data_IF_577061991096
#
_entry.id   IF_577061991096
#
_cell.length_a   1.000
_cell.length_b   1.000
_cell.length_c   1.000
_cell.angle_alpha   90.00
_cell.angle_beta   90.00
_cell.angle_gamma   90.00
#
_symmetry.space_group_name_H-M   'P 1'
#
loop_
_entity.id
_entity.type
_entity.pdbx_description
1 polymer ?
#
# COMPACT_ATOMS: atom_id res chain seq x y z
N UNK A 1 -1.46 -43.28 -6.16
CA UNK A 1 -1.07 -44.10 -7.75
C UNK A 1 -2.06 -43.20 -8.29
N UNK A 2 -1.30 -42.34 -9.18
CA UNK A 2 -2.24 -41.38 -10.03
C UNK A 2 -2.85 -41.95 -11.35
N UNK A 3 -3.53 -42.44 -11.43
CA UNK A 3 -4.28 -43.12 -12.62
C UNK A 3 -4.34 -42.26 -13.72
N UNK A 4 -3.03 -42.07 -14.61
CA UNK A 4 -2.91 -41.36 -15.70
C UNK A 4 -4.08 -41.71 -16.82
N UNK A 5 -4.08 -43.07 -16.87
CA UNK A 5 -5.18 -43.47 -17.91
C UNK A 5 -6.52 -43.12 -17.92
N UNK A 6 -7.10 -42.52 -16.76
CA UNK A 6 -7.98 -41.92 -16.66
C UNK A 6 -8.63 -40.47 -17.09
N UNK A 7 -7.18 -39.92 -16.34
CA UNK A 7 -7.01 -38.82 -16.84
C UNK A 7 -6.56 -37.99 -18.19
N UNK A 8 -6.29 -38.88 -18.58
CA UNK A 8 -6.21 -38.71 -20.08
C UNK A 8 -7.12 -39.23 -21.07
N UNK A 9 -7.91 -40.28 -20.97
CA UNK A 9 -8.82 -40.43 -21.66
C UNK A 9 -9.82 -39.16 -21.51
N UNK A 10 -9.84 -37.86 -20.95
CA UNK A 10 -10.53 -36.66 -21.08
C UNK A 10 -9.77 -35.42 -21.85
N UNK A 11 -8.32 -35.77 -21.83
CA UNK A 11 -7.46 -34.80 -22.28
C UNK A 11 -7.28 -34.74 -23.77
N UNK A 12 -6.78 -33.45 -24.25
CA UNK A 12 -6.76 -33.27 -25.88
C UNK A 12 -5.37 -33.88 -26.23
N UNK A 13 -5.47 -34.16 -27.54
CA UNK A 13 -4.54 -34.77 -28.34
C UNK A 13 -3.53 -33.90 -28.18
N UNK A 14 -3.45 -32.59 -28.33
CA UNK A 14 -2.52 -31.78 -28.51
C UNK A 14 -1.43 -31.79 -26.90
N UNK A 15 -2.55 -31.85 -25.76
CA UNK A 15 -1.56 -31.94 -23.93
C UNK A 15 -0.81 -33.61 -24.44
N UNK A 16 -1.58 -34.78 -25.13
CA UNK A 16 -0.88 -35.83 -25.01
C UNK A 16 0.38 -36.08 -26.22
N UNK A 17 0.44 -35.10 -27.32
CA UNK A 17 0.87 -35.41 -27.78
C UNK A 17 2.87 -34.45 -27.34
N UNK A 18 2.23 -33.04 -26.30
CA UNK A 18 2.88 -32.73 -25.29
C UNK A 18 3.26 -32.98 -24.23
N UNK A 19 3.18 -34.18 -23.63
CA UNK A 19 3.97 -35.28 -23.23
C UNK A 19 4.55 -36.03 -23.27
N UNK A 20 4.66 -36.77 -24.66
CA UNK A 20 5.19 -37.19 -25.53
C UNK A 20 6.66 -36.38 -26.23
N UNK A 21 6.25 -35.36 -26.59
CA UNK A 21 7.48 -34.82 -27.38
C UNK A 21 8.47 -33.97 -26.50
N UNK A 22 7.83 -33.79 -25.12
CA UNK A 22 8.97 -33.27 -23.89
C UNK A 22 9.10 -34.29 -23.01
N UNK A 23 9.42 -35.68 -23.43
CA UNK A 23 9.65 -36.66 -22.14
C UNK A 23 10.34 -36.29 -21.28
N UNK A 24 11.57 -35.76 -21.58
CA UNK A 24 12.20 -35.15 -20.26
C UNK A 24 11.97 -34.35 -18.71
N UNK A 25 10.10 -34.49 -18.94
CA UNK A 25 9.82 -33.39 -18.01
C UNK A 25 8.25 -34.50 -17.63
N UNK A 26 8.33 -35.19 -17.89
CA UNK A 26 6.92 -36.22 -17.19
C UNK A 26 7.69 -37.79 -16.92
N UNK A 27 6.95 -38.45 -15.83
CA UNK A 27 7.11 -39.54 -15.45
C UNK A 27 7.29 -41.31 -16.41
N UNK A 28 7.72 -41.58 -16.49
CA UNK A 28 7.59 -43.12 -17.49
C UNK A 28 6.29 -43.73 -17.10
N UNK A 29 5.25 -43.55 -16.65
CA UNK A 29 4.10 -44.44 -16.62
C UNK A 29 2.67 -42.96 -17.05
N UNK A 30 3.42 -41.53 -17.51
CA UNK A 30 2.79 -40.36 -18.12
C UNK A 30 2.66 -40.84 -19.79
N UNK A 31 4.34 -41.40 -19.76
CA UNK A 31 4.36 -41.75 -21.37
C UNK A 31 3.86 -42.83 -21.90
N UNK A 32 3.76 -43.65 -20.69
CA UNK A 32 3.18 -45.20 -21.58
C UNK A 32 1.52 -44.84 -21.67
N UNK A 33 1.10 -43.95 -20.55
CA UNK A 33 -0.22 -43.51 -20.95
C UNK A 33 -0.51 -42.48 -21.84
N UNK A 34 -0.28 -41.74 -22.16
CA UNK A 34 -0.16 -40.89 -23.44
C UNK A 34 0.18 -41.40 -24.26
N UNK A 35 0.89 -42.07 -24.92
CA UNK A 35 1.27 -43.18 -26.00
C UNK A 35 -0.21 -44.33 -25.92
N UNK A 36 -0.31 -44.90 -25.20
CA UNK A 36 -1.64 -45.79 -25.03
C UNK A 36 -2.70 -45.00 -25.51
N UNK A 37 -2.84 -44.01 -25.19
CA UNK A 37 -4.48 -43.21 -25.38
C UNK A 37 -4.14 -42.55 -26.57
N UNK A 38 -2.96 -41.99 -27.14
CA UNK A 38 -2.97 -41.38 -28.62
C UNK A 38 -2.99 -43.03 -29.57
N UNK A 39 -2.60 -44.17 -29.43
CA UNK A 39 -2.89 -45.17 -30.28
C UNK A 39 -4.56 -45.47 -29.94
N UNK A 40 -5.32 -45.75 -29.50
CA UNK A 40 -6.71 -45.77 -29.09
C UNK A 40 -7.45 -44.82 -29.59
N UNK A 41 -6.73 -43.43 -30.04
CA UNK A 41 -7.51 -42.34 -30.86
C UNK A 41 -7.68 -42.22 -32.18
N UNK A 42 -6.67 -43.35 -32.68
CA UNK A 42 -6.53 -43.39 -34.39
C UNK A 42 -6.05 -42.24 -35.34
N UNK A 43 -5.12 -41.35 -34.87
CA UNK A 43 -5.38 -40.13 -35.21
C UNK A 43 -4.31 -39.92 -36.76
N UNK A 44 -4.99 -39.86 -37.76
CA UNK A 44 -4.39 -39.69 -39.15
C UNK A 44 -2.91 -39.14 -39.19
N UNK A 45 -2.44 -38.81 -39.86
CA UNK A 45 -1.04 -38.40 -40.23
C UNK A 45 -1.18 -36.75 -39.83
N UNK A 46 -1.96 -36.42 -40.63
CA UNK A 46 -2.40 -34.65 -40.73
C UNK A 46 -3.00 -34.45 -39.39
N UNK A 47 -3.74 -34.90 -38.91
CA UNK A 47 -3.98 -34.74 -37.33
C UNK A 47 -2.57 -34.84 -36.64
N UNK A 48 -2.23 -35.51 -36.49
CA UNK A 48 -0.55 -35.71 -36.48
C UNK A 48 -0.22 -34.34 -36.12
N UNK A 49 0.08 -34.07 -37.07
CA UNK A 49 1.33 -32.88 -37.49
C UNK A 49 0.43 -31.45 -37.00
N UNK A 50 -0.97 -30.96 -37.14
CA UNK A 50 -1.27 -29.80 -37.01
C UNK A 50 -1.15 -30.36 -35.34
N UNK A 51 -1.74 -31.27 -34.39
CA UNK A 51 -1.52 -31.73 -33.02
C UNK A 51 -0.14 -30.94 -32.17
N UNK A 52 0.86 -31.41 -32.86
CA UNK A 52 2.63 -31.03 -32.82
C UNK A 52 2.32 -29.66 -33.03
N UNK A 53 2.57 -29.17 -34.29
CA UNK A 53 2.71 -27.73 -34.27
C UNK A 53 1.83 -26.94 -33.49
N UNK A 54 0.66 -27.69 -32.72
CA UNK A 54 0.35 -26.40 -31.93
C UNK A 54 0.36 -27.17 -30.54
N UNK A 55 1.37 -27.86 -30.16
CA UNK A 55 2.26 -28.29 -28.76
C UNK A 55 3.12 -27.61 -28.76
N UNK A 56 3.97 -27.06 -30.01
CA UNK A 56 5.04 -26.55 -30.09
C UNK A 56 4.86 -25.06 -30.07
N UNK A 57 4.17 -24.63 -30.37
CA UNK A 57 3.31 -23.20 -30.42
C UNK A 57 2.88 -22.82 -29.27
N UNK A 58 2.30 -23.77 -28.02
CA UNK A 58 1.53 -23.78 -26.96
C UNK A 58 3.51 -23.43 -25.73
N UNK A 59 4.46 -24.56 -26.23
CA UNK A 59 5.22 -24.17 -25.30
C UNK A 59 6.67 -22.84 -26.12
N UNK A 60 6.69 -22.52 -27.06
CA UNK A 60 7.25 -21.30 -27.40
C UNK A 60 5.57 -20.15 -27.17
N UNK A 61 4.62 -20.33 -26.80
CA UNK A 61 4.09 -19.25 -26.21
C UNK A 61 4.00 -19.06 -24.73
N UNK A 62 4.22 -20.64 -23.66
CA UNK A 62 4.55 -20.35 -22.63
C UNK A 62 6.20 -19.95 -22.25
N UNK A 63 7.06 -19.89 -22.71
CA UNK A 63 8.67 -19.70 -22.62
C UNK A 63 8.29 -18.12 -23.30
N UNK A 64 8.32 -17.64 -24.05
CA UNK A 64 7.81 -16.19 -24.09
C UNK A 64 7.27 -15.34 -23.02
N UNK A 65 5.86 -16.17 -22.85
CA UNK A 65 5.37 -15.42 -22.19
C UNK A 65 5.93 -14.92 -20.48
N UNK A 66 6.70 -16.54 -19.98
CA UNK A 66 7.88 -16.48 -19.20
C UNK A 66 8.93 -15.73 -18.98
N UNK A 67 9.33 -15.57 -20.27
CA UNK A 67 10.34 -14.49 -20.72
C UNK A 67 10.04 -12.86 -20.61
N UNK A 68 8.71 -12.37 -20.58
CA UNK A 68 8.15 -11.56 -20.89
C UNK A 68 7.85 -10.89 -19.58
N UNK A 69 7.41 -11.74 -18.66
CA UNK A 69 6.98 -11.70 -17.13
C UNK A 69 8.41 -11.44 -16.59
N UNK A 70 9.23 -12.41 -16.83
CA UNK A 70 10.54 -11.71 -15.78
C UNK A 70 11.14 -10.73 -16.60
N UNK A 71 11.26 -10.49 -17.70
CA UNK A 71 11.60 -9.19 -18.75
C UNK A 71 10.70 -7.79 -17.25
N UNK A 72 9.57 -8.30 -17.19
CA UNK A 72 8.57 -7.01 -16.71
C UNK A 72 9.49 -6.75 -15.09
N UNK A 73 9.37 -7.62 -14.00
CA UNK A 73 9.95 -8.10 -13.26
C UNK A 73 11.60 -7.44 -12.58
N UNK A 74 12.53 -7.63 -13.72
CA UNK A 74 13.51 -7.21 -13.72
C UNK A 74 13.63 -5.47 -14.29
N UNK A 75 12.71 -5.09 -14.99
CA UNK A 75 11.94 -3.38 -15.08
C UNK A 75 11.64 -3.01 -13.89
N UNK A 76 10.90 -3.80 -13.19
CA UNK A 76 9.88 -3.18 -11.79
C UNK A 76 10.85 -3.08 -10.94
N UNK A 77 11.92 -4.14 -10.89
CA UNK A 77 13.01 -4.01 -9.80
C UNK A 77 14.52 -3.19 -10.11
N UNK A 78 14.49 -2.95 -11.46
CA UNK A 78 15.46 -1.92 -11.82
C UNK A 78 14.59 0.08 -11.33
N UNK A 79 12.92 -0.16 -11.72
CA UNK A 79 12.49 0.89 -11.29
C UNK A 79 12.58 1.52 -9.64
N UNK A 80 12.44 0.16 -9.18
CA UNK A 80 11.96 0.04 -7.17
C UNK A 80 13.45 0.48 -6.97
N UNK A 81 14.58 -0.30 -7.41
CA UNK A 81 15.67 0.76 -6.91
C UNK A 81 16.24 1.74 -7.18
N UNK A 82 15.87 2.59 -8.45
CA UNK A 82 15.91 4.04 -9.05
C UNK A 82 15.44 4.56 -7.87
N UNK A 83 14.02 3.71 -7.58
CA UNK A 83 13.36 5.49 -6.59
C UNK A 83 14.00 5.19 -4.80
N UNK A 84 14.07 3.85 -4.85
CA UNK A 84 14.66 3.64 -3.00
C UNK A 84 16.10 4.34 -3.13
N UNK A 85 17.33 4.49 -4.38
CA UNK A 85 18.40 5.08 -3.97
C UNK A 85 17.35 6.91 -4.32
N UNK A 86 17.09 6.87 -4.67
CA UNK A 86 16.20 8.43 -4.85
C UNK A 86 15.80 8.91 -3.24
N UNK A 87 15.05 8.62 -3.03
CA UNK A 87 14.60 8.36 -1.30
C UNK A 87 15.21 8.19 -0.36
N UNK A 88 16.30 7.22 0.02
CA UNK A 88 16.87 6.59 0.92
C UNK A 88 17.70 7.94 1.25
N UNK A 89 17.92 8.11 2.84
CA UNK A 89 18.77 9.15 3.70
C UNK A 89 19.87 8.60 3.98
N UNK A 90 20.14 6.86 3.39
CA UNK A 90 21.43 6.88 4.02
C UNK A 90 22.71 6.81 2.91
N UNK A 91 21.98 7.67 1.41
CA UNK A 91 22.87 7.66 0.66
C UNK A 91 24.42 8.12 0.86
N UNK A 92 25.64 7.59 0.52
CA UNK A 92 26.74 8.31 0.81
C UNK A 92 27.00 9.89 -0.28
N UNK A 93 27.26 10.10 0.17
CA UNK A 93 27.51 11.85 -0.55
C UNK A 93 26.29 13.06 -0.04
N UNK A 94 25.36 12.65 0.76
CA UNK A 94 24.39 13.52 0.82
C UNK A 94 24.49 14.72 1.81
N UNK A 95 24.34 15.70 2.05
CA UNK A 95 24.44 16.83 3.38
C UNK A 95 23.77 16.33 4.23
N UNK A 96 24.02 16.82 5.16
CA UNK A 96 23.51 16.74 6.11
C UNK A 96 21.56 17.57 6.32
N UNK A 97 21.90 18.32 5.56
CA UNK A 97 19.98 18.86 5.76
C UNK A 97 19.38 18.00 4.37
N UNK A 98 20.01 16.91 3.19
CA UNK A 98 19.06 16.40 2.51
C UNK A 98 18.74 14.78 3.29
N UNK A 99 20.15 14.80 3.99
CA UNK A 99 19.48 13.40 4.82
C UNK A 99 18.68 13.40 5.57
N UNK A 100 18.49 14.52 6.45
CA UNK A 100 17.40 14.75 7.37
C UNK A 100 15.89 14.88 6.70
N UNK A 101 16.44 15.85 5.16
CA UNK A 101 14.60 16.00 4.44
C UNK A 101 14.27 14.63 4.05
N UNK A 102 15.11 13.41 3.16
CA UNK A 102 14.84 12.55 3.03
C UNK A 102 14.20 11.48 4.31
N UNK A 103 14.66 11.83 5.25
CA UNK A 103 14.20 11.03 6.36
C UNK A 103 13.07 11.93 6.73
N UNK A 104 12.31 12.92 6.92
CA UNK A 104 11.14 13.30 6.83
C UNK A 104 10.68 12.79 5.70
N UNK A 105 10.85 12.93 4.87
CA UNK A 105 9.54 12.47 3.82
C UNK A 105 9.52 10.71 3.80
N UNK A 106 10.25 10.24 4.39
CA UNK A 106 10.44 8.50 4.44
C UNK A 106 9.49 8.43 5.97
N UNK A 107 9.32 9.31 6.78
CA UNK A 107 8.44 8.97 7.80
C UNK A 107 7.46 9.60 7.42
N UNK A 108 7.07 10.64 7.35
CA UNK A 108 6.00 11.24 6.50
C UNK A 108 5.44 10.13 5.34
N UNK A 109 6.15 9.48 4.22
CA UNK A 109 5.15 8.37 3.70
C UNK A 109 4.62 7.30 4.61
N UNK A 110 5.17 7.03 5.97
CA UNK A 110 4.93 6.12 6.46
C UNK A 110 3.36 6.37 7.34
N UNK A 111 3.86 7.47 7.78
CA UNK A 111 2.17 8.63 8.10
C UNK A 111 1.19 8.23 7.49
N UNK A 112 1.53 8.68 6.35
CA UNK A 112 0.31 8.47 4.67
C UNK A 112 -0.24 7.42 4.68
N UNK A 113 0.89 6.46 4.26
CA UNK A 113 0.41 4.91 4.09
C UNK A 113 -0.78 4.47 5.35
N UNK A 114 -0.49 4.56 6.50
CA UNK A 114 -1.01 4.37 7.91
C UNK A 114 -2.23 4.93 7.60
N UNK A 115 -2.21 6.81 7.27
CA UNK A 115 -3.43 6.97 7.04
C UNK A 115 -4.81 6.61 6.04
N UNK A 116 -4.14 5.85 4.98
CA UNK A 116 -4.83 5.63 4.26
C UNK A 116 -5.02 4.10 3.88
N UNK A 117 -4.26 3.52 4.65
CA UNK A 117 -4.47 1.68 5.60
C UNK A 117 -6.20 1.84 6.65
N UNK A 118 -5.90 3.29 7.11
CA UNK A 118 -7.30 3.31 8.22
C UNK A 118 -8.14 3.74 7.38
N UNK A 119 -8.06 4.13 6.60
CA UNK A 119 -9.13 4.88 5.40
C UNK A 119 -9.48 3.47 5.07
N UNK A 120 -9.40 2.26 4.69
CA UNK A 120 -9.50 1.47 4.12
C UNK A 120 -10.24 0.33 5.17
N UNK A 121 -9.32 0.18 5.94
CA UNK A 121 -10.05 -0.26 7.62
C UNK A 121 -11.80 0.22 8.39
N UNK A 122 -11.74 1.48 7.91
CA UNK A 122 -13.19 2.75 8.23
C UNK A 122 -13.82 2.23 7.63
N UNK A 123 -13.81 2.29 5.78
CA UNK A 123 -14.86 1.56 5.13
C UNK A 123 -15.60 0.29 5.06
N UNK A 124 -14.54 -0.94 5.58
CA UNK A 124 -14.98 -1.92 5.95
C UNK A 124 -15.75 -2.15 7.06
N UNK A 125 -15.16 -1.00 7.94
CA UNK A 125 -15.67 -0.67 9.73
C UNK A 125 -17.84 -0.32 9.41
N UNK A 126 -17.83 0.96 8.48
CA UNK A 126 -19.20 1.39 8.07
C UNK A 126 -20.18 0.43 7.17
N UNK A 127 -19.48 -0.83 6.93
CA UNK A 127 -20.71 -1.44 6.02
C UNK A 127 -21.55 -1.25 5.47
N UNK A 128 -22.12 -0.41 4.45
CA UNK A 128 -22.51 -0.35 3.70
C UNK A 128 -24.53 -0.80 3.87
N UNK A 129 -24.77 -2.03 4.38
CA UNK A 129 -25.76 -2.22 5.00
C UNK A 129 -26.71 -1.36 5.73
N UNK A 130 -25.41 -0.45 6.89
CA UNK A 130 -26.73 0.54 7.61
C UNK A 130 -25.94 1.86 7.57
N UNK A 131 -26.44 2.65 6.62
CA UNK A 131 -25.97 3.95 6.33
C UNK A 131 -26.85 5.21 7.04
N UNK A 132 -25.97 5.74 8.01
CA UNK A 132 -26.88 6.73 8.74
C UNK A 132 -25.97 7.70 8.75
N UNK A 133 -26.75 8.88 9.21
CA UNK A 133 -25.48 10.00 9.32
C UNK A 133 -24.56 10.04 10.19
N UNK A 134 -24.16 9.27 11.28
CA UNK A 134 -22.85 8.63 12.04
C UNK A 134 -21.94 7.99 11.20
N UNK A 135 -22.74 7.02 10.32
CA UNK A 135 -21.84 6.74 9.08
C UNK A 135 -20.97 7.32 8.45
N UNK A 136 -21.96 8.43 7.73
CA UNK A 136 -21.84 9.56 6.84
C UNK A 136 -20.62 10.31 7.45
N UNK A 137 -20.83 10.70 8.53
CA UNK A 137 -19.83 11.83 9.41
C UNK A 137 -18.66 11.22 9.50
N UNK A 138 -18.43 9.66 9.38
CA UNK A 138 -16.85 8.76 10.06
C UNK A 138 -16.72 8.84 9.20
N UNK A 139 -17.22 8.37 7.27
CA UNK A 139 -16.73 8.45 6.13
C UNK A 139 -16.16 9.96 5.60
N UNK A 140 -16.89 10.58 5.66
CA UNK A 140 -16.30 12.31 5.11
C UNK A 140 -15.36 12.18 6.36
N UNK A 141 -15.18 11.97 7.48
CA UNK A 141 -14.08 12.46 8.24
C UNK A 141 -12.63 11.85 7.87
N UNK A 142 -13.02 10.53 7.71
CA UNK A 142 -11.95 9.89 7.05
C UNK A 142 -11.43 10.01 5.52
N UNK A 143 -12.19 10.35 4.97
CA UNK A 143 -11.46 10.87 3.50
C UNK A 143 -10.78 12.09 3.53
N UNK A 144 -11.36 13.33 4.50
CA UNK A 144 -10.50 14.11 4.80
C UNK A 144 -8.83 13.93 5.70
N UNK A 145 -9.22 13.18 6.43
CA UNK A 145 -8.07 12.78 7.45
C UNK A 145 -6.79 11.84 6.63
N UNK A 146 -7.65 11.28 5.04
CA UNK A 146 -6.41 10.82 4.63
C UNK A 146 -6.05 12.01 3.48
N UNK A 147 -6.91 12.69 2.91
CA UNK A 147 -6.74 13.72 1.68
C UNK A 147 -5.89 14.60 2.52
N UNK A 148 -5.80 14.77 2.98
CA UNK A 148 -4.78 15.89 3.74
C UNK A 148 -3.61 15.09 3.89
N UNK A 149 -2.82 14.53 4.30
CA UNK A 149 -1.75 14.02 4.31
C UNK A 149 -0.98 13.81 3.18
N UNK A 150 -2.02 13.07 2.22
CA UNK A 150 -1.33 12.93 0.99
C UNK A 150 -1.11 14.19 -0.09
N UNK A 151 -1.55 15.43 -0.03
CA UNK A 151 -1.67 16.44 -0.53
C UNK A 151 -0.43 17.19 0.23
N UNK A 152 -0.57 17.10 1.50
CA UNK A 152 1.16 17.44 2.00
C UNK A 152 2.35 16.53 1.29
N UNK A 153 2.24 15.43 1.35
CA UNK A 153 3.40 14.52 0.98
C UNK A 153 3.75 15.14 -0.25
N UNK A 154 2.76 15.67 -1.31
CA UNK A 154 2.74 16.01 -2.33
C UNK A 154 3.43 17.53 -2.93
N UNK A 155 2.79 18.19 -1.54
CA UNK A 155 3.91 19.55 -1.86
C UNK A 155 5.01 19.75 -1.10
N UNK A 156 5.25 19.27 -0.21
CA UNK A 156 6.61 18.73 0.08
C UNK A 156 7.41 17.97 -0.58
N UNK A 157 6.83 17.32 -1.81
CA UNK A 157 8.10 16.42 -2.60
C UNK A 157 8.37 17.65 -4.42
N UNK A 158 6.89 18.30 -4.31
CA UNK A 158 6.83 19.59 -5.71
C UNK A 158 7.43 20.51 -5.02
N UNK A 159 7.07 21.34 -3.41
CA UNK A 159 6.51 22.90 -3.73
C UNK A 159 7.23 22.63 -2.27
N UNK A 160 8.82 22.47 -2.11
CA UNK A 160 9.58 22.27 -1.11
C UNK A 160 8.70 22.87 0.33
N UNK A 161 9.00 25.01 0.09
CA UNK A 161 8.44 25.76 1.04
C UNK A 161 7.22 25.47 1.74
N UNK A 162 6.30 25.39 0.50
CA UNK A 162 4.84 25.24 0.97
C UNK A 162 4.24 24.22 1.36
N UNK A 163 4.64 22.86 1.19
CA UNK A 163 4.66 21.57 1.90
C UNK A 163 5.52 21.37 3.32
N UNK A 164 6.33 22.31 3.29
CA UNK A 164 6.72 22.46 4.57
C UNK A 164 6.30 23.51 6.31
N UNK A 165 5.27 24.69 5.14
CA UNK A 165 4.35 25.09 6.05
C UNK A 165 3.08 24.21 6.44
N UNK A 166 2.84 23.47 5.36
CA UNK A 166 1.60 22.41 5.31
C UNK A 166 2.07 21.42 6.48
N UNK A 167 2.74 20.47 6.21
CA UNK A 167 3.51 19.66 7.18
C UNK A 167 3.29 20.20 8.40
N UNK A 168 3.75 21.01 8.84
CA UNK A 168 4.31 21.95 10.36
C UNK A 168 2.82 22.33 10.61
N UNK A 169 2.12 22.78 9.79
CA UNK A 169 0.52 23.49 10.38
C UNK A 169 -0.49 22.05 10.92
N UNK A 170 -0.56 21.10 9.57
CA UNK A 170 -0.61 19.69 10.32
C UNK A 170 -0.33 18.80 11.59
N UNK A 171 1.20 19.02 11.74
CA UNK A 171 1.85 18.44 12.62
C UNK A 171 0.95 19.13 14.10
N UNK A 172 1.12 20.47 14.41
CA UNK A 172 0.88 21.41 15.09
C UNK A 172 -0.91 21.13 15.35
N UNK A 173 -1.48 20.78 14.39
CA UNK A 173 -3.06 20.28 14.79
C UNK A 173 -3.05 18.95 15.12
N UNK A 174 -2.43 18.14 14.57
CA UNK A 174 -1.85 16.63 15.13
C UNK A 174 -1.76 16.61 16.41
N UNK A 175 -0.76 17.44 17.18
CA UNK A 175 -0.20 17.53 18.58
C UNK A 175 -1.64 17.62 19.39
N UNK A 176 -2.21 18.76 19.31
CA UNK A 176 -3.15 20.03 19.83
C UNK A 176 -4.29 18.53 20.01
N UNK A 177 -4.42 17.94 18.79
CA UNK A 177 -5.67 16.80 19.24
C UNK A 177 -5.08 15.34 19.70
N UNK A 178 -3.86 14.98 19.49
CA UNK A 178 -3.27 13.93 20.57
C UNK A 178 -3.01 14.53 22.14
N UNK A 179 -2.76 15.72 22.35
CA UNK A 179 -2.73 16.06 23.98
C UNK A 179 -4.28 16.10 24.36
N UNK A 180 -5.44 16.57 23.61
CA UNK A 180 -6.42 16.90 24.03
C UNK A 180 -7.17 15.07 24.37
N UNK A 181 -6.88 14.09 23.80
CA UNK A 181 -6.94 12.82 23.41
C UNK A 181 -6.37 12.05 24.48
N UNK A 182 -4.99 12.13 25.08
CA UNK A 182 -4.37 12.17 26.57
C UNK A 182 -4.94 12.40 27.81
N UNK A 183 -5.46 13.60 27.60
CA UNK A 183 -6.23 14.57 28.67
C UNK A 183 -7.25 14.06 28.79
N UNK A 184 -8.33 13.35 27.73
CA UNK A 184 -9.55 12.45 27.93
C UNK A 184 -9.69 11.21 28.54
N UNK A 185 -7.96 10.55 28.04
CA UNK A 185 -7.88 9.22 28.42
C UNK A 185 -7.75 8.92 29.95
N UNK A 186 -6.34 10.25 30.28
CA UNK A 186 -6.21 10.38 32.00
C UNK A 186 -7.42 10.70 32.69
N UNK A 187 -8.96 11.36 32.09
CA UNK A 187 -10.35 11.51 32.86
C UNK A 187 -11.14 10.80 33.20
N UNK A 188 -11.21 9.73 31.77
CA UNK A 188 -11.98 8.52 31.72
C UNK A 188 -10.97 7.46 32.14
N UNK A 189 -11.49 6.86 33.24
CA UNK A 189 -10.64 5.50 33.55
C UNK A 189 -10.55 4.75 32.94
N UNK A 190 -9.63 4.07 32.88
CA UNK A 190 -8.72 3.31 31.40
C UNK A 190 -9.79 1.86 31.22
N UNK A 191 -10.79 1.93 30.33
CA UNK A 191 -11.48 0.95 30.10
C UNK A 191 -10.67 0.52 28.57
N UNK A 192 -9.95 -0.52 29.16
CA UNK A 192 -9.12 -1.25 27.78
C UNK A 192 -10.02 -1.80 27.10
N UNK A 193 -11.45 -0.99 26.09
CA UNK A 193 -11.80 -1.45 24.90
C UNK A 193 -10.96 -1.72 23.51
N UNK A 194 -10.69 -2.45 23.03
CA UNK A 194 -9.96 -2.85 21.32
C UNK A 194 -10.99 -2.11 20.72
N UNK A 195 -9.99 -0.75 20.23
CA UNK A 195 -10.88 0.10 18.93
C UNK A 195 -11.34 -0.85 18.02
N UNK A 196 -12.53 -0.57 17.74
CA UNK A 196 -13.37 -1.47 16.58
C UNK A 196 -12.68 -1.51 15.80
N UNK A 197 -12.60 -0.62 15.47
CA UNK A 197 -11.67 -0.54 14.09
C UNK A 197 -10.57 -1.18 13.60
N UNK A 198 -10.05 -1.29 14.60
CA UNK A 198 -8.47 -1.89 14.72
C UNK A 198 -8.66 -3.36 15.17
N UNK A 199 -9.78 -3.62 15.92
CA UNK A 199 -10.46 -4.81 16.41
C UNK A 199 -10.46 -6.15 15.22
N UNK A 200 -10.50 -5.72 13.99
CA UNK A 200 -10.44 -6.35 13.36
C UNK A 200 -9.04 -6.71 12.54
N UNK A 201 -8.28 -6.17 13.00
CA UNK A 201 -6.82 -6.05 12.07
C UNK A 201 -5.50 -6.23 13.15
N UNK A 202 -5.71 -5.38 14.33
CA UNK A 202 -4.37 -5.37 15.10
C UNK A 202 -4.94 -5.83 16.73
N UNK A 203 -5.42 -6.65 16.95
CA UNK A 203 -6.41 -7.32 18.46
C UNK A 203 -5.77 -6.91 19.67
N UNK A 204 -4.30 -6.32 19.65
CA UNK A 204 -3.22 -6.43 20.96
C UNK A 204 -2.97 -5.19 21.05
N UNK A 205 -3.06 -4.13 20.13
CA UNK A 205 -2.79 -2.46 20.59
C UNK A 205 -3.94 -1.79 21.92
N UNK A 206 -3.50 -1.39 22.86
CA UNK A 206 -4.84 -0.65 23.56
C UNK A 206 -4.53 0.50 22.55
N UNK A 207 -5.71 1.33 23.13
CA UNK A 207 -5.84 3.17 22.34
C UNK A 207 -5.06 4.06 22.48
N UNK A 208 -4.62 3.40 24.18
CA UNK A 208 -3.46 4.25 24.62
C UNK A 208 -2.39 4.25 23.71
N UNK A 209 -2.20 2.90 23.82
CA UNK A 209 -0.77 3.01 23.47
C UNK A 209 -0.30 3.39 21.99
N UNK A 210 -1.57 3.15 20.79
CA UNK A 210 -1.31 3.47 19.56
C UNK A 210 -1.42 5.32 19.65
N UNK A 211 -2.53 6.07 20.21
CA UNK A 211 -2.53 7.87 20.51
C UNK A 211 -1.10 8.30 21.56
N UNK A 212 -0.26 7.17 22.58
CA UNK A 212 0.96 7.76 22.69
C UNK A 212 2.21 7.42 21.48
N UNK A 213 2.17 6.35 20.83
CA UNK A 213 2.97 6.66 19.72
C UNK A 213 2.61 7.35 18.43
N UNK A 214 1.26 7.76 18.38
CA UNK A 214 1.26 8.45 17.21
C UNK A 214 1.77 10.27 17.66
N UNK A 215 1.17 10.60 19.26
CA UNK A 215 1.98 11.78 19.87
C UNK A 215 3.96 11.72 19.65
N UNK A 216 3.78 10.86 19.89
CA UNK A 216 6.00 10.40 19.99
C UNK A 216 6.10 10.96 18.80
N UNK A 217 5.36 10.16 17.49
CA UNK A 217 5.47 10.10 16.04
C UNK A 217 5.92 11.81 15.44
N UNK A 218 4.37 12.58 15.86
CA UNK A 218 4.59 13.39 15.49
C UNK A 218 5.06 14.82 15.82
N UNK A 219 5.82 14.60 17.40
CA UNK A 219 6.62 15.40 17.99
C UNK A 219 8.15 14.92 17.47
N UNK A 220 8.36 13.76 16.93
CA UNK A 220 9.27 13.95 16.84
C UNK A 220 9.92 14.35 15.04
N UNK A 221 8.81 14.27 14.12
CA UNK A 221 7.99 14.57 13.03
C UNK A 221 8.71 15.77 13.04
N UNK A 222 8.12 16.68 13.90
CA UNK A 222 8.10 18.21 14.01
C UNK A 222 9.30 18.24 14.76
N UNK A 223 10.11 17.75 16.18
CA UNK A 223 11.44 17.88 16.24
C UNK A 223 12.76 18.44 14.71
N UNK A 224 12.54 17.33 14.24
CA UNK A 224 13.08 16.97 13.20
C UNK A 224 12.64 18.58 11.87
N UNK A 225 11.42 18.48 11.88
CA UNK A 225 11.22 19.64 10.88
C UNK A 225 11.48 21.15 11.51
N UNK A 226 11.70 21.37 12.71
CA UNK A 226 12.17 22.34 13.02
C UNK A 226 13.87 22.64 13.19
N UNK A 227 14.74 21.59 13.16
CA UNK A 227 15.66 21.46 13.03
C UNK A 227 16.61 23.09 12.29
N UNK A 228 17.42 23.74 12.68
CA UNK A 228 18.25 24.44 11.65
C UNK A 228 18.43 24.26 10.57
N UNK A 229 18.91 23.00 10.37
CA UNK A 229 19.91 22.65 9.26
C UNK A 229 18.71 22.65 7.84
N UNK A 230 17.32 21.90 8.93
CA UNK A 230 16.32 21.39 8.00
C UNK A 230 15.56 23.01 7.39
N UNK A 231 15.20 23.89 8.05
CA UNK A 231 14.77 25.16 7.84
C UNK A 231 15.75 26.06 6.87
N UNK A 232 16.88 26.27 7.29
CA UNK A 232 17.38 26.98 6.09
C UNK A 232 17.52 26.06 4.90
N UNK A 233 17.36 24.61 4.41
CA UNK A 233 16.98 24.40 3.15
C UNK A 233 15.94 24.42 2.84
N UNK A 234 15.10 24.96 3.69
CA UNK A 234 13.76 24.80 3.24
C UNK A 234 13.70 26.78 2.80
N UNK A 235 14.52 27.40 3.14
CA UNK A 235 14.89 28.85 3.45
C UNK A 235 13.30 29.71 4.00
N UNK A 236 13.27 29.03 5.63
CA UNK A 236 12.48 29.45 6.39
C UNK A 236 12.22 30.24 7.12
N UNK A 237 11.50 31.57 7.14
CA UNK A 237 11.75 32.98 7.94
C UNK A 237 10.61 32.84 8.95
N UNK A 238 10.48 33.93 9.94
CA UNK A 238 9.58 34.13 10.79
C UNK A 238 8.15 34.15 10.34
N UNK A 239 7.85 34.72 9.35
CA UNK A 239 6.22 34.71 8.64
C UNK A 239 5.98 33.48 8.43
N UNK A 240 7.12 32.62 7.86
CA UNK A 240 6.17 30.71 7.50
C UNK A 240 5.56 30.01 8.89
N UNK A 241 6.30 30.57 9.80
CA UNK A 241 5.92 29.68 11.30
C UNK A 241 4.67 30.27 11.54
N UNK A 242 4.06 31.39 11.19
CA UNK A 242 3.03 32.19 11.15
C UNK A 242 2.13 31.74 10.24
N UNK A 243 2.45 31.35 9.35
CA UNK A 243 1.35 30.74 8.17
C UNK A 243 1.02 29.35 8.32
N UNK A 244 2.27 28.68 9.07
CA UNK A 244 2.08 26.98 9.71
C UNK A 244 0.60 27.34 10.56
N UNK A 245 0.40 28.06 11.22
CA UNK A 245 -0.54 28.31 12.77
C UNK A 245 -1.96 28.61 11.86
N UNK A 246 -1.62 29.62 11.01
CA UNK A 246 -2.76 30.09 10.01
C UNK A 246 -3.20 28.91 9.21
N UNK A 247 -2.52 27.59 8.97
CA UNK A 247 -2.80 26.26 8.07
C UNK A 247 -3.60 25.36 9.28
N UNK A 248 -2.66 25.35 10.48
CA UNK A 248 -3.53 24.97 11.70
C UNK A 248 -5.19 25.06 12.03
N UNK A 249 -5.49 26.23 11.73
CA UNK A 249 -6.44 26.73 11.89
C UNK A 249 -7.78 26.74 10.77
N UNK A 250 -6.90 26.73 9.59
CA UNK A 250 -7.86 26.12 8.20
C UNK A 250 -8.35 24.82 8.70
N UNK A 251 -6.94 24.17 8.20
CA UNK A 251 -7.21 22.30 8.55
C UNK A 251 -8.19 21.76 9.46
N UNK A 252 -8.05 22.84 10.61
CA UNK A 252 -9.19 22.38 11.57
C UNK A 252 -10.71 22.94 11.78
N UNK A 253 -10.69 23.85 11.05
CA UNK A 253 -12.05 24.43 10.23
C UNK A 253 -12.46 23.26 9.53
N UNK A 254 -11.72 22.72 8.08
CA UNK A 254 -11.55 21.78 7.11
C UNK A 254 -12.59 20.37 8.12
N UNK A 255 -11.36 19.96 9.09
CA UNK A 255 -11.99 18.65 10.24
C UNK A 255 -13.24 18.57 10.80
N UNK A 256 -13.46 19.77 10.94
CA UNK A 256 -14.85 20.06 11.48
C UNK A 256 -15.99 19.76 10.67
N UNK A 257 -15.77 20.42 9.75
CA UNK A 257 -17.04 20.19 8.43
C UNK A 257 -18.50 19.18 8.68
N UNK A 258 -17.29 17.86 8.83
CA UNK A 258 -18.41 16.82 8.79
C UNK A 258 -19.32 16.75 10.34
N UNK A 259 -19.12 17.39 11.41
CA UNK A 259 -19.58 17.25 13.33
C UNK A 259 -21.16 18.53 12.47
N UNK A 260 -20.74 18.85 11.36
CA UNK A 260 -22.09 20.76 11.31
C UNK A 260 -23.32 19.38 10.69
N UNK A 261 -23.02 18.63 10.03
CA UNK A 261 -24.06 18.03 9.77
C UNK A 261 -24.78 17.40 10.55
N UNK A 262 -24.13 16.94 11.74
CA UNK A 262 -24.80 16.18 12.88
C UNK A 262 -25.73 17.35 13.82
N UNK A 263 -24.90 18.34 13.97
CA UNK A 263 -26.03 19.50 14.69
C UNK A 263 -26.91 20.43 14.05
N UNK A 264 -27.45 20.17 12.50
CA UNK A 264 -28.24 20.89 11.59
C UNK A 264 -29.35 19.90 11.55
N UNK A 265 -29.87 18.53 11.90
CA UNK A 265 -30.82 17.45 12.28
C UNK A 265 -31.31 17.17 13.69
#
# INVERSE_FOLDING_TARGET
MTNFAESFANTSDQALLHVLEFSDQYVPEALEAAKAELERRELSAAQMTTAKEAAHNYEANKTNKLARTQEQIERSNQKAKTFWEKISPWKPGLSSAEQKFKLILLLWAILTANSIYLFFASLQYYNFSHFDNYALVGILSSIINTIIPIVCFFWLFKVQKKGWITLAGLLYLNLIFGFLALINLLRYSFEFDSDPIMGVFAPTTTQVARDLFFLAYNILLLYLLMDTVVRDFFAIKKKDFINSIWVSLLLLGITSLPMLFYIFE
#
